data_IF_339837754881
#
_entry.id   IF_339837754881
#
_cell.length_a   1.000
_cell.length_b   1.000
_cell.length_c   1.000
_cell.angle_alpha   90.00
_cell.angle_beta   90.00
_cell.angle_gamma   90.00
#
_symmetry.space_group_name_H-M   'P 1'
#
loop_
_entity.id
_entity.type
_entity.pdbx_description
1 polymer ?
#
# COMPACT_ATOMS: atom_id res chain seq x y z
N UNK A 1 10.35 -3.45 -9.69
CA UNK A 1 10.44 -3.08 -8.44
C UNK A 1 9.33 -3.67 -7.68
N UNK A 2 9.82 -5.06 -6.94
CA UNK A 2 9.20 -5.90 -6.31
C UNK A 2 9.13 -5.64 -4.64
N UNK A 3 8.20 -5.81 -3.96
CA UNK A 3 7.88 -5.31 -2.84
C UNK A 3 8.87 -6.86 -2.01
N UNK A 4 10.08 -5.76 -0.71
CA UNK A 4 11.33 -6.90 -0.52
C UNK A 4 10.94 -6.17 1.59
N UNK A 5 10.92 -7.64 2.28
CA UNK A 5 10.48 -7.61 3.68
C UNK A 5 11.94 -6.43 3.62
N UNK A 6 11.94 -5.39 4.58
CA UNK A 6 12.56 -4.48 5.01
C UNK A 6 12.69 -4.63 6.66
N UNK A 7 11.60 -4.52 7.34
CA UNK A 7 11.13 -4.66 9.01
C UNK A 7 10.55 -5.65 9.44
N UNK A 8 10.95 -6.54 10.28
CA UNK A 8 10.24 -7.09 10.90
C UNK A 8 10.36 -6.93 12.91
N UNK A 9 9.25 -6.79 13.19
CA UNK A 9 9.06 -6.64 14.38
C UNK A 9 8.06 -7.60 15.05
N UNK A 10 8.82 -8.47 15.99
CA UNK A 10 8.31 -9.54 16.95
C UNK A 10 7.82 -9.22 18.21
N UNK A 11 6.91 -9.07 18.22
CA UNK A 11 6.56 -9.13 20.06
C UNK A 11 5.38 -10.33 20.92
N UNK A 12 5.51 -10.48 22.19
CA UNK A 12 4.72 -11.50 22.56
C UNK A 12 3.17 -11.23 22.40
N UNK A 13 2.17 -10.02 21.86
CA UNK A 13 1.17 -9.94 21.88
C UNK A 13 0.96 -9.31 19.66
N UNK A 14 1.97 -9.18 19.35
CA UNK A 14 1.46 -9.08 18.32
C UNK A 14 2.96 -9.01 16.58
N UNK A 15 2.72 -9.12 15.79
CA UNK A 15 4.21 -8.83 15.36
C UNK A 15 3.44 -8.36 13.93
N UNK A 16 5.29 -7.20 13.40
CA UNK A 16 4.59 -6.46 12.36
C UNK A 16 5.75 -6.40 11.07
N UNK A 17 5.28 -6.74 9.90
CA UNK A 17 6.24 -6.84 9.06
C UNK A 17 6.31 -5.65 7.76
N UNK A 18 7.07 -4.59 7.47
CA UNK A 18 7.04 -3.96 6.30
C UNK A 18 8.08 -4.23 5.27
N UNK A 19 7.16 -4.50 4.49
CA UNK A 19 7.53 -4.41 3.20
C UNK A 19 7.71 -3.21 2.27
N UNK A 20 8.67 -2.99 1.53
CA UNK A 20 8.98 -2.03 0.53
C UNK A 20 9.43 -2.14 -0.43
N UNK A 21 9.29 -1.37 -1.84
CA UNK A 21 9.26 -1.69 -3.44
C UNK A 21 10.03 0.00 -3.49
N UNK A 22 10.12 0.57 -2.35
CA UNK A 22 11.01 1.58 -3.17
C UNK A 22 10.32 3.23 -3.13
N UNK A 23 8.75 2.60 -3.44
CA UNK A 23 8.26 3.74 -3.39
C UNK A 23 6.54 4.02 -3.02
N UNK A 24 6.27 2.66 -2.12
CA UNK A 24 5.62 2.18 -1.38
C UNK A 24 5.97 0.81 -0.57
N UNK A 25 5.47 1.76 1.16
CA UNK A 25 5.79 0.98 2.07
C UNK A 25 4.70 0.44 2.40
N UNK A 26 4.33 -1.17 2.74
CA UNK A 26 3.50 -2.11 3.02
C UNK A 26 3.66 -2.56 4.54
N UNK A 27 2.61 -2.65 5.40
CA UNK A 27 2.55 -2.76 7.00
C UNK A 27 1.91 -3.66 7.39
N UNK A 28 1.97 -4.95 7.52
CA UNK A 28 1.05 -6.16 8.10
C UNK A 28 1.44 -6.24 9.24
N UNK A 29 0.40 -6.14 10.16
CA UNK A 29 0.82 -5.90 11.75
C UNK A 29 -0.83 -7.09 11.94
N UNK A 30 -0.21 -8.45 12.47
CA UNK A 30 -1.24 -9.03 12.71
C UNK A 30 -1.03 -9.01 14.43
N UNK A 31 -2.15 -9.51 14.59
CA UNK A 31 -2.51 -9.50 16.49
C UNK A 31 -2.97 -10.58 16.41
N UNK A 32 -2.53 -11.23 17.30
CA UNK A 32 -2.58 -12.81 18.13
C UNK A 32 -4.19 -13.12 18.94
N UNK A 33 -4.25 -11.63 19.28
CA UNK A 33 -5.03 -11.60 20.82
C UNK A 33 -6.53 -11.25 20.12
N UNK A 34 -7.58 -12.31 20.40
CA UNK A 34 -8.98 -12.54 20.33
C UNK A 34 -9.58 -11.21 20.05
N UNK A 35 -10.18 -11.11 18.92
CA UNK A 35 -11.19 -9.84 18.66
C UNK A 35 -10.42 -8.62 18.52
N UNK A 36 -8.87 -8.75 18.20
CA UNK A 36 -8.66 -8.35 16.80
C UNK A 36 -8.27 -8.31 15.59
N UNK A 37 -8.41 -7.56 14.49
CA UNK A 37 -8.21 -7.93 13.34
C UNK A 37 -6.74 -7.10 12.93
N UNK A 38 -6.35 -8.23 11.94
CA UNK A 38 -4.82 -7.80 11.35
C UNK A 38 -4.96 -6.54 10.62
N UNK A 39 -4.01 -5.52 10.38
CA UNK A 39 -3.82 -4.08 10.11
C UNK A 39 -2.98 -4.12 9.17
N UNK A 40 -3.41 -3.62 8.04
CA UNK A 40 -2.88 -3.85 6.83
C UNK A 40 -2.74 -2.24 6.03
N UNK A 41 -1.63 -1.41 5.93
CA UNK A 41 -1.44 -0.27 6.11
C UNK A 41 -0.39 0.08 4.80
N UNK A 42 -0.90 1.02 3.96
CA UNK A 42 0.19 1.33 2.83
C UNK A 42 0.22 3.02 2.71
N UNK A 43 1.90 3.17 2.83
CA UNK A 43 2.26 4.44 2.69
C UNK A 43 3.39 5.03 1.60
N UNK A 44 2.79 6.45 1.06
CA UNK A 44 4.33 6.46 0.12
C UNK A 44 5.63 6.10 0.66
N UNK A 45 6.36 6.28 0.42
CA UNK A 45 7.32 6.21 0.90
C UNK A 45 7.96 8.21 0.65
N UNK A 46 9.41 8.32 0.83
CA UNK A 46 10.03 9.60 0.52
C UNK A 46 11.63 9.23 -0.93
N UNK A 47 10.37 9.11 -1.76
CA UNK A 47 11.35 8.67 -2.73
C UNK A 47 12.17 10.19 -4.18
N UNK A 48 11.23 11.01 -3.38
CA UNK A 48 11.61 12.00 -5.00
C UNK A 48 10.28 11.92 -5.89
N UNK A 49 9.85 11.23 -5.79
CA UNK A 49 8.74 11.29 -6.90
C UNK A 49 7.65 12.41 -6.64
N UNK A 50 7.06 13.43 -7.41
CA UNK A 50 6.34 14.28 -6.71
C UNK A 50 5.25 14.09 -7.06
N UNK A 51 4.24 13.08 -8.26
CA UNK A 51 3.60 13.35 -8.95
C UNK A 51 2.97 11.33 -8.28
N UNK A 52 3.01 10.82 -7.44
CA UNK A 52 3.22 9.79 -6.98
C UNK A 52 1.70 9.62 -6.42
N UNK A 53 0.72 9.13 -6.45
CA UNK A 53 -0.46 9.14 -6.19
C UNK A 53 -0.74 8.13 -5.02
N UNK A 54 -1.54 8.58 -4.21
CA UNK A 54 -1.93 7.78 -3.12
C UNK A 54 -3.08 5.94 -3.32
N UNK A 55 -2.47 5.52 -2.56
CA UNK A 55 -3.00 4.08 -2.62
C UNK A 55 -4.06 4.04 -1.67
N UNK A 56 -5.25 3.53 -2.10
CA UNK A 56 -6.43 2.99 -0.86
C UNK A 56 -6.39 1.47 -0.58
N UNK A 57 -6.67 1.51 0.35
CA UNK A 57 -6.64 -0.12 1.08
C UNK A 57 -8.12 -0.24 1.64
N UNK A 58 -9.48 -0.62 0.67
CA UNK A 58 -10.28 -0.61 1.78
C UNK A 58 -10.59 -1.84 2.26
N UNK A 59 -10.87 -1.71 3.73
CA UNK A 59 -11.45 -3.36 3.91
C UNK A 59 -12.25 -3.24 5.01
N UNK A 60 -12.85 -4.17 5.90
CA UNK A 60 -13.83 -4.44 6.75
C UNK A 60 -13.03 -4.64 8.20
N UNK A 61 -13.20 -3.85 9.20
CA UNK A 61 -12.51 -3.58 10.61
C UNK A 61 -12.92 -3.75 11.42
N UNK A 62 -14.58 -4.49 11.02
CA UNK A 62 -15.49 -5.29 12.12
C UNK A 62 -15.16 -6.77 12.29
N UNK A 63 -14.95 -7.10 11.53
CA UNK A 63 -14.94 -8.56 11.01
C UNK A 63 -13.75 -9.19 11.94
N UNK A 64 -13.69 -10.85 12.39
CA UNK A 64 -12.64 -11.69 13.07
C UNK A 64 -11.72 -11.55 12.37
N UNK A 65 -12.03 -11.65 10.87
CA UNK A 65 -10.63 -11.56 10.08
C UNK A 65 -11.02 -10.05 9.32
N UNK A 66 -9.49 -9.50 8.95
CA UNK A 66 -9.74 -8.38 7.80
C UNK A 66 -9.78 -8.71 6.63
N UNK A 67 -11.06 -8.39 5.92
CA UNK A 67 -11.52 -8.81 4.69
C UNK A 67 -10.90 -7.28 3.55
N UNK A 68 -9.99 -7.84 3.05
CA UNK A 68 -10.14 -6.44 1.73
C UNK A 68 -11.25 -6.12 0.86
N UNK A 69 -11.39 -5.09 0.65
CA UNK A 69 -12.58 -4.96 -0.46
C UNK A 69 -12.37 -4.25 -2.15
N UNK A 70 -11.50 -3.62 -1.72
CA UNK A 70 -10.60 -2.94 -2.53
C UNK A 70 -9.42 -2.55 -2.65
N UNK A 71 -8.66 -2.53 -3.68
CA UNK A 71 -7.46 -1.63 -3.78
C UNK A 71 -7.50 -0.46 -4.57
N UNK A 72 -7.64 1.10 -4.55
CA UNK A 72 -7.59 2.14 -5.28
C UNK A 72 -6.59 2.62 -5.27
N UNK A 73 -6.61 3.66 -6.68
CA UNK A 73 -5.29 4.91 -6.64
C UNK A 73 -6.48 5.92 -7.02
N UNK A 74 -6.02 6.74 -6.08
CA UNK A 74 -6.52 8.32 -6.22
C UNK A 74 -6.02 8.89 -7.38
N UNK A 75 -6.98 9.08 -7.88
CA UNK A 75 -6.35 10.15 -9.34
C UNK A 75 -7.53 11.84 -8.89
N UNK A 76 -6.30 12.70 -9.23
CA UNK A 76 -6.36 14.06 -8.73
C UNK A 76 -6.48 14.55 -9.88
N UNK A 77 -7.15 15.53 -9.93
CA UNK A 77 -7.23 16.34 -11.62
C UNK A 77 -6.36 17.72 -10.64
N UNK A 78 -5.30 18.18 -11.78
CA UNK A 78 -4.33 18.55 -11.52
C UNK A 78 -4.43 20.30 -11.83
N UNK A 79 -5.24 20.74 -13.04
CA UNK A 79 -5.42 21.36 -13.90
C UNK A 79 -4.32 21.43 -14.88
N UNK A 80 -4.13 22.83 -15.84
CA UNK A 80 -2.99 22.51 -16.69
C UNK A 80 -1.77 22.23 -16.48
N UNK A 81 -1.33 21.43 -17.13
CA UNK A 81 0.64 21.02 -16.77
C UNK A 81 0.69 21.39 -18.10
N UNK A 82 2.21 21.54 -18.22
CA UNK A 82 3.29 21.29 -19.43
C UNK A 82 3.43 20.02 -19.32
N UNK A 83 4.10 19.74 -20.51
CA UNK A 83 4.38 18.76 -21.33
C UNK A 83 5.78 17.82 -20.11
N UNK A 84 6.49 18.46 -19.93
CA UNK A 84 7.10 17.31 -18.91
C UNK A 84 6.57 16.98 -17.61
N UNK A 85 5.65 17.83 -16.83
CA UNK A 85 4.83 17.48 -16.12
C UNK A 85 3.80 16.20 -15.90
N UNK A 86 3.73 16.45 -16.96
CA UNK A 86 2.61 15.22 -17.58
C UNK A 86 3.36 13.78 -17.79
N UNK A 87 3.96 14.11 -18.16
CA UNK A 87 5.16 12.84 -18.48
C UNK A 87 5.49 12.39 -16.75
N UNK A 88 5.60 12.82 -16.18
CA UNK A 88 6.18 12.77 -14.73
C UNK A 88 4.27 12.44 -14.02
N UNK A 89 3.59 13.02 -14.48
CA UNK A 89 2.39 12.31 -13.65
C UNK A 89 1.81 11.01 -13.90
N UNK A 90 2.24 10.68 -15.37
CA UNK A 90 1.90 9.45 -16.00
C UNK A 90 2.75 8.44 -15.46
N UNK A 91 4.38 8.53 -15.42
CA UNK A 91 5.34 7.95 -14.47
C UNK A 91 4.27 7.10 -13.02
N UNK A 92 4.14 8.26 -12.34
CA UNK A 92 3.96 8.27 -11.18
C UNK A 92 2.44 7.26 -11.13
N UNK A 93 1.56 7.32 -12.10
CA UNK A 93 0.71 6.29 -12.24
C UNK A 93 1.14 4.94 -12.56
N UNK A 94 1.71 5.23 -13.49
CA UNK A 94 2.44 3.38 -14.11
C UNK A 94 2.79 2.97 -12.49
N UNK A 95 3.55 3.45 -11.51
CA UNK A 95 4.55 2.95 -10.57
C UNK A 95 3.47 2.79 -9.30
N UNK A 96 2.11 3.29 -9.58
CA UNK A 96 1.23 2.93 -8.40
C UNK A 96 0.41 1.95 -9.07
N UNK A 97 -0.07 1.41 -10.66
CA UNK A 97 -0.57 0.46 -11.30
C UNK A 97 0.07 -0.60 -10.74
N UNK A 98 1.41 -0.61 -11.27
CA UNK A 98 1.85 -2.10 -10.89
C UNK A 98 2.11 -2.23 -9.46
N UNK A 99 2.92 -1.26 -8.53
CA UNK A 99 2.43 -1.73 -7.19
C UNK A 99 1.19 -2.11 -6.86
N UNK A 100 0.30 -1.69 -7.31
CA UNK A 100 -1.19 -2.16 -7.18
C UNK A 100 -1.50 -3.89 -7.72
N UNK A 101 -1.00 -4.27 -8.66
CA UNK A 101 -0.95 -5.44 -9.30
C UNK A 101 0.11 -6.40 -8.46
N UNK A 102 1.17 -5.74 -7.15
CA UNK A 102 1.64 -6.38 -6.74
C UNK A 102 1.50 -6.88 -5.48
N UNK A 103 0.55 -5.75 -4.78
CA UNK A 103 -0.22 -5.45 -3.79
C UNK A 103 -1.72 -6.66 -3.65
N UNK A 104 -2.01 -6.66 -5.05
CA UNK A 104 -2.95 -7.44 -4.73
C UNK A 104 -2.72 -9.41 -4.51
N UNK A 105 -1.55 -9.57 -5.10
CA UNK A 105 -0.71 -10.97 -4.80
C UNK A 105 -0.14 -10.86 -3.83
N UNK A 106 0.60 -10.10 -3.07
CA UNK A 106 0.78 -10.29 -1.66
C UNK A 106 -0.32 -10.34 -0.09
N UNK A 107 -1.12 -9.92 -0.64
CA UNK A 107 -2.91 -9.72 0.01
C UNK A 107 -3.92 -10.43 -0.13
N UNK A 108 -3.63 -11.47 -1.17
CA UNK A 108 -4.40 -12.54 -1.26
C UNK A 108 -5.47 -13.20 -0.43
N UNK A 109 -4.60 -13.43 0.80
CA UNK A 109 -5.19 -14.02 2.18
C UNK A 109 -6.19 -13.62 2.31
N UNK A 110 -5.97 -12.50 2.31
CA UNK A 110 -7.04 -11.07 2.56
C UNK A 110 -8.16 -10.68 1.42
N UNK A 111 -8.61 -11.24 0.76
CA UNK A 111 -9.13 -10.64 -0.43
C UNK A 111 -10.17 -11.75 -0.63
#
# INVERSE_FOLDING_TARGET
MEFKLIEEISKKEWNNKIYSNGYYDLSIRKKPLIGYTDIVIIKKTDSGIEYLPTIFIKGDLYKDNYAIENITIDVVGRGSLEVEEIEEVIKGYNIAIETVKELKELLKEYM
#
